data_IF_624597875398
#
_entry.id   IF_624597875398
#
_cell.length_a   1.000
_cell.length_b   1.000
_cell.length_c   1.000
_cell.angle_alpha   90.00
_cell.angle_beta   90.00
_cell.angle_gamma   90.00
#
_symmetry.space_group_name_H-M   'P 1'
#
loop_
_entity.id
_entity.type
_entity.pdbx_description
1 polymer ?
#
# COMPACT_ATOMS: atom_id res chain seq x y z
N UNK A 1 -29.43 7.38 29.86
CA UNK A 1 -28.25 7.53 29.72
C UNK A 1 -27.81 7.28 28.20
N UNK A 2 -28.10 7.88 26.90
CA UNK A 2 -27.62 7.10 25.89
C UNK A 2 -26.48 7.51 25.56
N UNK A 3 -25.51 6.06 25.60
CA UNK A 3 -24.03 6.17 24.99
C UNK A 3 -24.14 6.56 23.94
N UNK A 4 -23.44 7.63 23.68
CA UNK A 4 -22.59 7.95 22.33
C UNK A 4 -21.73 7.11 21.48
N UNK A 5 -22.01 6.49 20.93
CA UNK A 5 -21.69 5.37 19.67
C UNK A 5 -21.17 6.42 19.33
N UNK A 6 -20.05 7.70 19.33
CA UNK A 6 -19.74 7.92 18.27
C UNK A 6 -18.66 7.54 17.62
N UNK A 7 -19.42 6.20 16.04
CA UNK A 7 -18.54 5.49 15.57
C UNK A 7 -17.49 6.56 14.88
N UNK A 8 -16.34 7.10 15.39
CA UNK A 8 -15.15 7.47 14.85
C UNK A 8 -15.19 6.90 13.53
N UNK A 9 -15.62 7.51 12.15
CA UNK A 9 -15.14 7.01 11.07
C UNK A 9 -13.82 5.93 11.11
N UNK A 10 -13.72 5.06 10.86
CA UNK A 10 -12.13 4.29 10.84
C UNK A 10 -11.50 4.69 10.37
N UNK A 11 -10.06 5.65 10.80
CA UNK A 11 -8.96 6.45 10.14
C UNK A 11 -8.57 5.16 8.97
N UNK A 12 -8.24 5.60 8.34
CA UNK A 12 -7.20 4.71 7.29
C UNK A 12 -6.04 4.54 8.45
N UNK A 13 -5.96 3.17 8.82
CA UNK A 13 -5.23 2.94 9.45
C UNK A 13 -3.44 2.41 9.28
N UNK A 14 -2.56 3.09 9.66
CA UNK A 14 -1.55 2.77 8.94
C UNK A 14 -1.13 1.52 8.88
N UNK A 15 -0.04 1.73 7.66
CA UNK A 15 0.13 -0.09 7.39
C UNK A 15 1.04 -1.16 8.57
N UNK A 16 1.63 -0.10 9.47
CA UNK A 16 2.62 -0.99 10.46
C UNK A 16 1.27 -1.18 11.74
N UNK A 17 0.28 -0.28 11.91
CA UNK A 17 -0.87 -0.86 12.79
C UNK A 17 -1.48 -1.78 12.56
N UNK A 18 -2.23 -2.01 10.89
CA UNK A 18 -2.70 -3.17 10.13
C UNK A 18 -1.86 -4.36 10.63
N UNK A 19 -0.55 -4.60 10.31
CA UNK A 19 0.53 -5.40 10.51
C UNK A 19 -0.12 -5.65 12.07
N UNK A 20 0.72 -5.28 12.98
CA UNK A 20 0.38 -5.38 14.68
C UNK A 20 -1.18 -6.15 14.93
N UNK A 21 -2.02 -5.66 14.43
CA UNK A 21 -3.25 -6.21 14.62
C UNK A 21 -3.69 -7.55 13.98
N UNK A 22 -2.78 -7.55 12.90
CA UNK A 22 -2.83 -9.16 12.20
C UNK A 22 -1.95 -10.24 12.72
N UNK A 23 -0.61 -9.53 12.81
CA UNK A 23 0.04 -10.61 13.27
C UNK A 23 0.75 -10.74 14.91
N UNK A 24 -0.02 -9.72 15.46
CA UNK A 24 0.62 -9.48 17.10
C UNK A 24 1.34 -8.66 17.07
N UNK A 25 1.79 -8.24 18.29
CA UNK A 25 2.15 -6.95 19.04
C UNK A 25 3.73 -7.24 18.80
N UNK A 26 3.98 -8.33 18.59
CA UNK A 26 5.86 -8.64 18.91
C UNK A 26 6.23 -8.74 17.29
N UNK A 27 5.90 -9.69 16.71
CA UNK A 27 5.93 -10.05 15.24
C UNK A 27 5.59 -8.40 14.80
N UNK A 28 4.62 -7.86 14.75
CA UNK A 28 4.38 -6.44 14.29
C UNK A 28 5.79 -5.22 14.94
N UNK A 29 5.74 -5.93 16.11
CA UNK A 29 7.45 -4.54 16.45
C UNK A 29 8.55 -4.90 15.72
N UNK A 30 8.73 -6.91 16.05
CA UNK A 30 10.09 -7.06 14.68
C UNK A 30 9.72 -6.66 13.54
N UNK A 31 8.87 -5.69 12.42
CA UNK A 31 8.93 -5.22 11.69
C UNK A 31 9.54 -3.87 11.45
N UNK A 32 9.69 -3.16 13.10
CA UNK A 32 10.74 -2.15 12.83
C UNK A 32 11.87 -1.95 12.19
N UNK A 33 12.37 -3.12 11.54
CA UNK A 33 13.62 -2.97 11.12
C UNK A 33 13.46 -2.80 9.62
N UNK A 34 12.20 -2.55 9.05
CA UNK A 34 12.34 -2.01 7.64
C UNK A 34 12.27 -0.82 7.48
N UNK A 35 12.26 -0.02 8.65
CA UNK A 35 12.07 1.46 8.67
C UNK A 35 11.58 2.38 8.86
N UNK A 36 11.57 3.61 9.15
CA UNK A 36 9.67 4.52 9.38
C UNK A 36 10.14 4.98 8.02
N UNK A 37 10.69 5.04 7.17
CA UNK A 37 10.57 5.50 5.86
C UNK A 37 10.01 4.73 4.68
N UNK A 38 9.78 3.28 5.14
CA UNK A 38 9.41 1.97 4.32
C UNK A 38 7.78 2.51 5.06
N UNK A 39 7.33 2.59 6.12
CA UNK A 39 6.35 2.57 6.21
C UNK A 39 5.34 3.55 5.99
N UNK A 40 6.14 5.11 5.88
CA UNK A 40 5.43 6.18 5.30
C UNK A 40 5.10 6.32 4.04
N UNK A 41 6.48 5.65 3.32
CA UNK A 41 6.07 5.56 1.58
C UNK A 41 4.68 4.78 1.31
N UNK A 42 4.85 3.00 2.01
CA UNK A 42 3.21 2.48 2.31
C UNK A 42 2.10 3.28 2.40
N UNK A 43 2.28 3.81 3.27
CA UNK A 43 0.55 4.27 3.46
C UNK A 43 0.40 5.48 2.73
N UNK A 44 1.00 6.54 1.93
CA UNK A 44 1.67 7.70 1.34
C UNK A 44 1.21 7.49 -0.06
N UNK A 45 1.82 6.43 -0.62
CA UNK A 45 1.21 5.72 -2.06
C UNK A 45 0.00 4.86 -2.18
N UNK A 46 -0.53 4.42 -1.43
CA UNK A 46 -1.57 3.02 -1.01
C UNK A 46 -2.59 4.65 -0.74
N UNK A 47 -2.37 5.75 -0.01
CA UNK A 47 -3.83 6.55 0.03
C UNK A 47 -3.64 7.23 -1.11
N UNK A 48 -2.74 7.30 -1.43
CA UNK A 48 -2.98 8.37 -2.81
C UNK A 48 -3.06 7.34 -4.08
N UNK A 49 -3.06 5.98 -4.17
CA UNK A 49 -4.05 5.30 -5.13
C UNK A 49 -5.41 5.08 -4.68
N UNK A 50 -5.67 5.00 -3.56
CA UNK A 50 -6.93 4.84 -3.35
C UNK A 50 -7.96 5.78 -3.64
N UNK A 51 -7.19 7.67 -3.36
CA UNK A 51 -7.79 8.67 -4.02
C UNK A 51 -7.96 8.88 -5.67
N UNK A 52 -6.80 8.05 -6.38
CA UNK A 52 -7.25 7.96 -7.64
C UNK A 52 -8.45 7.15 -8.49
N UNK A 53 -8.19 5.93 -6.95
CA UNK A 53 -9.00 5.10 -7.86
C UNK A 53 -10.16 4.46 -7.25
N UNK A 54 -11.09 5.60 -6.56
CA UNK A 54 -12.01 5.51 -5.49
C UNK A 54 -13.21 4.65 -6.30
N UNK A 55 -13.40 4.23 -7.06
CA UNK A 55 -14.26 3.79 -7.99
C UNK A 55 -13.70 1.86 -8.44
N UNK A 56 -12.69 1.83 -7.68
CA UNK A 56 -11.68 0.24 -8.01
C UNK A 56 -12.12 -0.59 -7.06
N UNK A 57 -12.29 -0.44 -5.84
CA UNK A 57 -12.94 -1.29 -4.81
C UNK A 57 -14.67 -2.37 -5.13
N UNK A 58 -15.39 -1.59 -5.74
CA UNK A 58 -16.18 -2.73 -6.03
C UNK A 58 -15.87 -3.36 -7.86
N UNK A 59 -14.61 -2.18 -8.50
CA UNK A 59 -14.49 -3.55 -9.45
C UNK A 59 -13.65 -4.52 -9.09
N UNK A 60 -13.41 -4.97 -8.22
CA UNK A 60 -12.17 -5.82 -7.76
C UNK A 60 -13.07 -6.78 -6.81
N UNK A 61 -14.73 -6.79 -6.42
CA UNK A 61 -15.05 -7.41 -5.61
C UNK A 61 -14.58 -7.47 -3.91
N UNK A 62 -14.32 -6.03 -3.82
CA UNK A 62 -13.83 -5.41 -2.62
C UNK A 62 -14.41 -4.65 -1.97
N UNK A 63 -14.64 -4.98 -0.50
CA UNK A 63 -15.08 -3.80 0.51
C UNK A 63 -14.58 -2.75 0.75
N UNK A 64 -14.69 -1.89 1.65
CA UNK A 64 -14.33 -0.43 1.89
C UNK A 64 -13.55 -0.65 2.99
N UNK A 65 -13.63 -1.91 3.51
CA UNK A 65 -12.51 -1.96 4.53
C UNK A 65 -10.87 -2.92 3.96
N UNK A 66 -11.47 -4.04 3.12
CA UNK A 66 -10.31 -4.82 2.31
C UNK A 66 -9.43 -4.06 1.19
N UNK A 67 -10.29 -3.20 0.52
CA UNK A 67 -9.41 -1.87 -0.60
C UNK A 67 -8.45 -1.44 0.20
N UNK A 68 -8.32 -0.58 1.29
CA UNK A 68 -7.15 0.03 1.89
C UNK A 68 -5.67 -0.73 1.92
N UNK A 69 -6.59 -1.94 2.44
CA UNK A 69 -5.25 -2.86 2.80
C UNK A 69 -4.73 -3.81 1.66
N UNK A 70 -5.25 -3.89 1.00
CA UNK A 70 -4.88 -4.42 -0.62
C UNK A 70 -4.29 -3.34 -1.40
N UNK A 71 -4.28 -2.09 -1.07
CA UNK A 71 -3.42 -1.08 -1.56
C UNK A 71 -2.56 -1.24 -0.66
N UNK A 72 -2.35 -1.04 0.52
CA UNK A 72 -1.63 -1.19 1.50
C UNK A 72 -0.32 -2.55 1.55
N UNK A 73 -0.55 -3.57 0.84
CA UNK A 73 -0.09 -4.70 0.50
C UNK A 73 0.51 -4.94 -1.09
N UNK A 74 -0.13 -4.29 -2.02
CA UNK A 74 0.10 -4.10 -2.99
C UNK A 74 1.37 -3.10 -3.11
N UNK A 75 1.54 -1.94 -2.36
CA UNK A 75 2.38 -0.63 -2.33
C UNK A 75 3.67 -1.34 -1.51
N UNK A 76 3.56 -2.56 -0.65
CA UNK A 76 4.82 -3.31 0.25
C UNK A 76 5.41 -3.94 -0.72
N UNK A 77 4.56 -4.34 -1.82
CA UNK A 77 4.79 -5.59 -2.45
C UNK A 77 5.96 -4.67 -3.74
N UNK A 78 5.89 -3.37 -4.56
CA UNK A 78 6.35 -3.10 -5.34
C UNK A 78 7.18 -2.45 -4.63
N UNK A 79 7.26 -1.76 -3.19
CA UNK A 79 8.58 -1.18 -2.77
C UNK A 79 9.65 -2.00 -2.60
N UNK A 80 9.39 -2.82 -2.37
CA UNK A 80 10.41 -4.86 -1.97
C UNK A 80 11.03 -4.97 -3.35
N UNK A 81 9.94 -5.09 -4.66
CA UNK A 81 10.69 -5.47 -6.42
C UNK A 81 11.54 -4.44 -6.09
N UNK A 82 10.86 -3.18 -6.39
CA UNK A 82 11.85 -2.06 -6.96
C UNK A 82 13.10 -2.11 -5.99
N UNK A 83 13.11 -2.39 -4.28
CA UNK A 83 14.82 -2.22 -3.50
C UNK A 83 15.58 -3.27 -4.23
N UNK A 84 14.50 -4.57 -4.82
CA UNK A 84 15.71 -5.91 -5.44
C UNK A 84 15.87 -6.70 -4.21
N UNK A 85 16.73 -6.21 -3.07
CA UNK A 85 17.05 -6.89 -1.72
C UNK A 85 16.48 -6.31 -0.31
N UNK A 86 16.11 -7.19 0.17
CA UNK A 86 15.68 -6.54 2.04
C UNK A 86 16.74 -5.94 2.19
N UNK A 87 18.01 -5.79 2.48
CA UNK A 87 19.01 -5.24 2.90
C UNK A 87 19.22 -3.62 2.42
N UNK A 88 18.34 -3.77 1.56
CA UNK A 88 18.70 -2.51 0.52
C UNK A 88 17.38 -1.54 0.95
N UNK A 89 16.26 -2.20 1.45
CA UNK A 89 15.25 -1.47 1.68
C UNK A 89 15.00 -0.26 2.29
N UNK A 90 15.71 -0.16 3.30
CA UNK A 90 15.41 0.98 4.15
C UNK A 90 16.05 2.31 3.73
N UNK A 91 17.10 1.79 2.91
CA UNK A 91 17.79 2.84 2.48
C UNK A 91 17.39 3.70 0.94
N UNK A 92 16.98 2.54 0.23
CA UNK A 92 16.05 2.88 -1.02
C UNK A 92 15.16 3.46 -0.78
N UNK A 93 14.14 3.36 0.33
CA UNK A 93 13.09 3.80 1.06
C UNK A 93 13.02 5.68 1.24
N UNK A 94 14.24 5.48 2.08
CA UNK A 94 15.03 7.16 2.62
C UNK A 94 15.15 7.91 1.44
N UNK A 95 15.82 7.39 0.28
CA UNK A 95 16.39 7.79 -1.07
C UNK A 95 14.73 8.26 -1.53
N UNK A 96 14.01 6.89 -2.36
CA UNK A 96 13.28 7.12 -2.84
C UNK A 96 12.19 8.92 -2.30
N UNK A 97 12.03 8.58 -1.08
CA UNK A 97 11.07 9.48 -0.25
C UNK A 97 11.35 10.95 -0.58
N UNK A 98 13.08 11.02 -0.47
CA UNK A 98 13.41 12.42 -0.75
C UNK A 98 13.11 12.64 -2.22
N UNK A 99 13.38 11.85 -3.22
CA UNK A 99 13.47 12.12 -4.80
C UNK A 99 11.80 12.40 -5.03
N UNK A 100 11.12 11.53 -4.29
CA UNK A 100 9.79 11.86 -4.53
C UNK A 100 9.14 13.48 -4.70
N UNK A 101 10.14 14.53 -3.71
CA UNK A 101 9.63 15.86 -3.83
C UNK A 101 10.53 16.68 -4.73
N UNK A 102 10.97 16.03 -5.93
CA UNK A 102 11.30 16.06 -7.20
C UNK A 102 10.20 16.14 -8.40
N UNK A 103 10.09 16.91 -8.55
CA UNK A 103 8.40 17.18 -10.01
C UNK A 103 8.56 16.20 -10.95
N UNK A 104 9.88 15.94 -11.74
CA UNK A 104 9.81 15.18 -12.58
C UNK A 104 9.97 13.35 -12.66
N UNK A 105 10.73 13.97 -11.26
CA UNK A 105 10.68 11.88 -10.82
C UNK A 105 9.55 11.91 -10.95
N UNK A 106 9.03 12.19 -9.79
CA UNK A 106 7.38 12.20 -9.29
C UNK A 106 6.57 11.80 -10.05
N UNK A 107 6.68 12.49 -11.32
CA UNK A 107 5.71 11.93 -11.99
C UNK A 107 5.76 10.50 -13.04
N UNK A 108 7.08 10.40 -13.52
CA UNK A 108 7.22 9.46 -13.62
C UNK A 108 7.61 8.25 -12.47
N UNK A 109 8.01 8.06 -11.55
CA UNK A 109 7.47 7.40 -10.56
C UNK A 109 5.99 6.70 -10.94
N UNK A 110 4.95 7.71 -10.32
CA UNK A 110 3.74 7.63 -10.37
C UNK A 110 2.90 6.78 -11.82
N UNK A 111 3.78 7.68 -12.76
CA UNK A 111 3.55 6.33 -14.39
C UNK A 111 3.53 5.07 -14.06
N UNK A 112 4.84 4.69 -13.13
CA UNK A 112 5.05 3.57 -13.17
C UNK A 112 4.57 2.82 -12.14
N UNK A 113 4.22 3.04 -10.96
CA UNK A 113 3.07 2.50 -10.09
C UNK A 113 1.74 2.64 -10.26
N UNK A 114 1.31 3.72 -11.24
CA UNK A 114 0.14 3.32 -11.80
C UNK A 114 -0.06 2.24 -13.14
N UNK A 115 0.99 1.65 -13.65
CA UNK A 115 0.62 0.80 -14.69
C UNK A 115 1.15 -0.76 -13.78
N UNK A 116 1.98 -0.67 -12.93
CA UNK A 116 2.39 -1.69 -11.77
C UNK A 116 0.82 -1.89 -11.27
N UNK A 117 0.03 -0.67 -10.48
CA UNK A 117 -1.28 -0.96 -9.91
C UNK A 117 -2.40 -1.71 -10.98
N UNK A 118 -2.32 -1.61 -12.17
CA UNK A 118 -3.10 -1.78 -13.29
C UNK A 118 -3.05 -3.23 -13.48
N UNK A 119 -1.23 -3.94 -13.92
CA UNK A 119 -1.39 -5.24 -14.17
C UNK A 119 -1.57 -5.90 -12.99
N UNK A 120 -1.22 -5.29 -11.49
CA UNK A 120 -1.83 -6.31 -10.12
C UNK A 120 -3.20 -6.72 -10.20
N UNK A 121 -3.95 -5.64 -10.64
CA UNK A 121 -5.61 -5.86 -10.22
C UNK A 121 -6.26 -6.12 -11.70
N UNK A 122 -6.08 -5.71 -12.65
CA UNK A 122 -6.92 -6.37 -13.56
C UNK A 122 -6.44 -6.82 -14.83
N UNK A 123 -5.01 -7.05 -14.92
CA UNK A 123 -4.20 -8.04 -15.90
C UNK A 123 -4.14 -9.44 -15.69
N UNK A 124 -4.13 -9.96 -14.19
CA UNK A 124 -3.86 -10.88 -13.79
C UNK A 124 -5.17 -11.93 -14.15
N UNK A 125 -6.13 -11.36 -14.21
CA UNK A 125 -7.20 -12.54 -14.51
C UNK A 125 -7.40 -12.85 -15.82
N UNK A 126 -6.61 -11.77 -16.96
CA UNK A 126 -6.64 -12.45 -18.18
C UNK A 126 -6.29 -13.91 -18.42
N UNK A 127 -5.33 -13.83 -17.81
CA UNK A 127 -5.26 -15.66 -18.37
C UNK A 127 -6.06 -16.33 -17.41
N UNK A 128 -6.65 -16.48 -16.40
CA UNK A 128 -7.29 -17.56 -15.80
C UNK A 128 -8.40 -18.27 -16.90
N UNK A 129 -9.03 -16.66 -17.96
CA UNK A 129 -10.35 -17.39 -19.11
C UNK A 129 -9.61 -18.54 -20.44
N UNK A 130 -8.60 -18.74 -19.96
CA UNK A 130 -7.67 -19.57 -20.98
C UNK A 130 -7.60 -21.19 -20.84
N UNK A 131 -8.44 -21.86 -19.68
CA UNK A 131 -8.47 -23.34 -19.30
C UNK A 131 -10.09 -23.66 -19.08
N UNK A 132 -10.27 -23.21 -20.23
CA UNK A 132 -11.54 -24.14 -20.97
C UNK A 132 -11.73 -25.52 -21.37
#
# INVERSE_FOLDING_TARGET
>A
MLEDKTISKPGLKGFQENLIQRLGPDEGRALNVLGADFFYLVDQLSINLQKKHPQDAPLLDLNESEFPWELQVFTNQFLRECAQTSRQLTFFCHGLRKKLEDAEFSKEFWKILNEAYQQHFFVADSKKNYLV
#
